data_IF_212854268122
#
_entry.id   IF_212854268122
#
_cell.length_a   1.000
_cell.length_b   1.000
_cell.length_c   1.000
_cell.angle_alpha   90.00
_cell.angle_beta   90.00
_cell.angle_gamma   90.00
#
_symmetry.space_group_name_H-M   'P 1'
#
loop_
_entity.id
_entity.type
_entity.pdbx_description
1 polymer ?
#
# COMPACT_ATOMS: atom_id res chain seq x y z
N UNK A 1 -4.13 11.17 -0.80
CA UNK A 1 -2.98 10.54 -0.76
C UNK A 1 -1.59 10.87 -0.30
N UNK A 2 -1.59 11.51 -1.36
CA UNK A 2 0.10 12.13 -1.09
C UNK A 2 0.39 13.55 0.29
N UNK A 3 -0.98 13.91 0.27
CA UNK A 3 -0.81 15.05 1.50
C UNK A 3 -0.88 14.31 2.96
N UNK A 4 -1.86 12.99 3.00
CA UNK A 4 -1.86 12.35 4.35
C UNK A 4 -0.17 11.58 4.69
N UNK A 5 0.52 10.96 3.41
CA UNK A 5 1.60 10.74 3.84
C UNK A 5 2.50 11.52 3.95
N UNK A 6 2.28 12.91 3.59
CA UNK A 6 3.28 13.76 3.99
C UNK A 6 3.35 14.55 5.67
N UNK A 7 1.86 14.40 6.09
CA UNK A 7 1.44 14.84 6.98
C UNK A 7 1.78 13.21 8.75
N UNK A 8 2.30 12.52 7.71
CA UNK A 8 2.57 11.18 8.55
C UNK A 8 1.86 10.27 8.81
N UNK A 9 -0.03 10.52 8.65
CA UNK A 9 -0.99 9.84 8.59
C UNK A 9 -0.46 8.29 7.77
N UNK A 10 -1.06 7.52 8.69
CA UNK A 10 -0.89 6.64 7.99
C UNK A 10 -1.68 6.04 7.02
N UNK A 11 -1.90 5.69 5.71
CA UNK A 11 -2.93 5.58 4.28
C UNK A 11 -1.97 4.67 3.85
N UNK A 12 -2.98 3.69 2.94
CA UNK A 12 -2.78 2.58 1.98
C UNK A 12 -2.98 3.02 1.18
N UNK A 13 -2.61 2.19 0.27
CA UNK A 13 -3.77 1.86 -1.85
C UNK A 13 -4.41 0.78 -1.20
N UNK A 14 -5.60 0.54 -2.34
CA UNK A 14 -6.63 -0.64 -2.38
C UNK A 14 -7.19 -0.19 -3.57
N UNK A 15 -7.81 -1.14 -4.01
CA UNK A 15 -8.25 -1.41 -5.56
C UNK A 15 -10.56 -0.61 -5.33
N UNK A 16 -10.66 -0.97 -3.95
CA UNK A 16 -12.47 -0.66 -3.68
C UNK A 16 -12.95 -1.66 -4.43
N UNK A 17 -13.64 -1.90 -5.82
CA UNK A 17 -14.41 -2.46 -6.52
C UNK A 17 -13.54 -2.91 -7.45
N UNK A 18 -12.54 -3.56 -7.97
CA UNK A 18 -11.82 -3.96 -9.01
C UNK A 18 -13.14 -4.69 -10.02
N UNK A 19 -13.75 -5.34 -10.19
CA UNK A 19 -14.77 -5.57 -11.18
C UNK A 19 -15.76 -4.66 -11.46
N UNK A 20 -15.64 -3.65 -10.92
CA UNK A 20 -16.45 -2.39 -12.05
C UNK A 20 -15.57 -1.17 -12.35
N UNK A 21 -14.75 -1.03 -11.72
CA UNK A 21 -13.53 -0.49 -12.04
C UNK A 21 -12.50 -0.42 -13.30
N UNK A 22 -12.64 -1.94 -13.72
CA UNK A 22 -11.81 -2.95 -14.80
C UNK A 22 -10.23 -2.60 -14.73
N UNK A 23 -9.75 -2.78 -13.30
CA UNK A 23 -8.48 -2.18 -12.54
C UNK A 23 -8.29 -3.01 -11.23
N UNK A 24 -6.66 -3.60 -10.90
CA UNK A 24 -6.66 -4.23 -10.10
C UNK A 24 -5.62 -4.17 -9.17
N UNK A 25 -5.01 -3.88 -8.11
CA UNK A 25 -4.28 -3.77 -7.58
C UNK A 25 -2.42 -3.55 -8.28
N UNK A 26 -1.72 -3.93 -8.97
CA UNK A 26 -1.42 -3.80 -10.35
C UNK A 26 -1.58 -2.55 -10.54
N UNK A 27 -2.49 -2.17 -11.26
CA UNK A 27 -2.38 -0.69 -11.64
C UNK A 27 -2.68 0.59 -10.73
N UNK A 28 -3.21 -0.05 -9.98
CA UNK A 28 -3.31 1.08 -8.64
C UNK A 28 -1.95 1.28 -8.39
N UNK A 29 -0.89 0.89 -8.05
CA UNK A 29 0.44 0.62 -7.46
C UNK A 29 1.38 1.72 -9.08
N UNK A 30 1.18 0.91 -10.40
CA UNK A 30 2.25 1.17 -11.25
C UNK A 30 1.76 2.29 -12.01
N UNK A 31 0.48 2.86 -12.01
CA UNK A 31 -0.59 3.65 -12.72
C UNK A 31 -0.93 5.02 -11.85
N UNK A 32 -2.08 4.43 -11.07
CA UNK A 32 -2.98 5.45 -10.02
C UNK A 32 -1.82 5.98 -9.19
N UNK A 33 -1.19 5.23 -8.55
CA UNK A 33 -0.53 6.41 -7.45
C UNK A 33 0.41 7.26 -7.78
N UNK A 34 1.64 6.94 -9.23
CA UNK A 34 1.82 7.72 -10.31
C UNK A 34 1.23 9.10 -10.63
N UNK A 35 0.53 8.92 -11.07
CA UNK A 35 -0.74 10.07 -11.68
C UNK A 35 -1.46 10.50 -10.32
N UNK A 36 -1.47 10.29 -9.25
CA UNK A 36 -1.48 10.89 -8.35
C UNK A 36 -0.52 12.11 -7.56
N UNK A 37 0.89 11.82 -8.10
CA UNK A 37 2.36 12.84 -7.37
C UNK A 37 2.96 12.03 -6.59
N UNK A 38 2.37 10.30 -6.57
CA UNK A 38 3.68 9.95 -5.56
C UNK A 38 4.89 9.56 -5.59
N UNK A 39 5.59 9.65 -5.07
CA UNK A 39 6.99 9.54 -5.19
C UNK A 39 7.11 7.96 -5.12
N UNK A 40 8.16 7.17 -5.60
CA UNK A 40 8.73 6.01 -5.19
C UNK A 40 8.41 5.46 -3.43
N UNK A 41 9.36 6.50 -2.60
CA UNK A 41 9.15 6.49 -1.07
C UNK A 41 8.27 6.52 -0.90
N UNK A 42 6.63 7.18 -1.08
CA UNK A 42 5.27 7.54 -0.74
C UNK A 42 4.94 6.27 -0.96
N UNK A 43 5.05 5.49 -2.45
CA UNK A 43 4.00 4.61 -3.06
C UNK A 43 4.64 3.26 -2.17
N UNK A 44 5.97 3.11 -1.89
CA UNK A 44 6.61 2.48 -0.67
C UNK A 44 5.80 2.19 0.81
N UNK A 45 5.64 3.85 1.03
CA UNK A 45 5.17 3.56 2.46
C UNK A 45 3.97 3.70 2.82
N UNK A 46 3.50 3.44 1.49
CA UNK A 46 1.71 3.33 1.60
C UNK A 46 1.36 1.51 1.82
N UNK A 47 2.20 1.20 0.50
CA UNK A 47 2.14 -0.48 1.15
C UNK A 47 2.81 -1.27 2.52
N UNK A 48 3.91 -0.40 3.35
CA UNK A 48 4.11 -0.62 4.37
C UNK A 48 2.84 -0.23 5.33
N UNK A 49 2.24 0.68 5.61
CA UNK A 49 1.21 0.88 5.97
C UNK A 49 0.28 0.19 6.00
N UNK A 50 -0.09 -0.21 4.58
CA UNK A 50 -1.20 -1.82 4.62
C UNK A 50 -1.13 -2.60 5.43
N UNK A 51 0.27 -3.47 5.75
CA UNK A 51 0.72 -4.34 6.46
C UNK A 51 0.03 -3.59 8.15
N UNK A 52 0.70 -2.17 8.29
CA UNK A 52 0.82 -2.29 9.63
C UNK A 52 -0.70 -1.85 10.12
N UNK A 53 -1.67 -1.53 9.36
CA UNK A 53 -3.13 -1.47 9.43
C UNK A 53 -3.77 -2.90 9.05
N UNK A 54 -3.38 -3.71 8.92
CA UNK A 54 -4.15 -4.84 8.79
C UNK A 54 -4.47 -5.43 10.13
N UNK A 55 -5.88 -6.28 10.06
CA UNK A 55 -5.98 -6.67 11.64
C UNK A 55 -5.86 -7.88 11.86
N UNK A 56 -4.25 -7.84 12.47
CA UNK A 56 -3.30 -9.63 12.25
C UNK A 56 -2.59 -8.69 13.50
N UNK A 57 -2.32 -10.22 14.03
CA UNK A 57 -1.60 -9.83 15.30
C UNK A 57 -0.18 -9.22 14.74
N UNK A 58 0.97 -8.97 15.65
CA UNK A 58 2.52 -8.46 15.64
C UNK A 58 2.99 -9.68 15.22
N UNK A 59 2.90 -10.78 15.25
CA UNK A 59 3.52 -12.11 14.85
C UNK A 59 3.39 -12.34 13.44
N UNK A 60 2.12 -12.57 12.98
CA UNK A 60 1.39 -12.75 11.95
C UNK A 60 2.24 -11.64 10.90
N UNK A 61 2.00 -10.54 11.16
CA UNK A 61 2.65 -9.22 10.38
C UNK A 61 3.84 -9.22 10.21
N UNK A 62 4.98 -9.59 11.22
CA UNK A 62 6.44 -9.92 11.66
C UNK A 62 6.65 -11.31 10.72
N UNK A 63 5.71 -12.36 10.59
CA UNK A 63 5.82 -13.21 9.90
C UNK A 63 5.76 -13.09 8.36
N UNK A 64 4.45 -12.37 7.84
CA UNK A 64 4.78 -11.78 6.27
C UNK A 64 6.31 -10.75 6.02
N UNK A 65 6.24 -9.82 7.00
CA UNK A 65 7.91 -9.84 6.50
C UNK A 65 9.29 -10.09 6.28
N UNK A 66 9.29 -11.51 6.74
CA UNK A 66 10.22 -12.36 6.64
C UNK A 66 9.88 -13.14 5.57
N UNK A 67 8.89 -14.00 5.03
CA UNK A 67 8.44 -14.40 4.12
C UNK A 67 8.59 -13.64 2.97
N UNK A 68 8.40 -12.50 2.65
CA UNK A 68 8.74 -11.55 1.49
C UNK A 68 9.72 -11.37 1.64
N UNK A 69 10.89 -10.86 2.52
CA UNK A 69 12.50 -10.58 2.74
C UNK A 69 13.52 -11.73 2.04
N UNK A 70 13.04 -13.47 2.72
CA UNK A 70 13.71 -14.14 1.97
C UNK A 70 13.28 -14.76 0.64
N UNK A 71 12.47 -13.55 -0.09
CA UNK A 71 12.69 -14.26 -1.76
C UNK A 71 13.03 -13.14 -2.22
#
# INVERSE_FOLDING_TARGET
LKTFLEHGIRASINTDDPGVQGVDIIHEYTVAAPAAGLSREQIRQAQINGLEMAFLSAEEKRALREKVAAK
#
